data_IF_511535296468
#
_entry.id   IF_511535296468
#
_cell.length_a   1.000
_cell.length_b   1.000
_cell.length_c   1.000
_cell.angle_alpha   90.00
_cell.angle_beta   90.00
_cell.angle_gamma   90.00
#
_symmetry.space_group_name_H-M   'P 1'
#
loop_
_entity.id
_entity.type
_entity.pdbx_description
1 polymer ?
#
# COMPACT_ATOMS: atom_id res chain seq x y z
N UNK A 1 -33.94 31.27 -3.38
CA UNK A 1 -34.50 30.59 -4.86
C UNK A 1 -34.04 29.25 -4.11
N UNK A 2 -34.70 28.14 -4.78
CA UNK A 2 -34.52 26.48 -4.08
C UNK A 2 -32.95 26.48 -4.82
N UNK A 3 -32.44 27.45 -5.49
CA UNK A 3 -31.13 27.01 -6.24
C UNK A 3 -29.62 26.98 -5.32
N UNK A 4 -30.16 27.83 -4.90
CA UNK A 4 -29.62 28.89 -3.55
C UNK A 4 -29.44 27.94 -2.37
N UNK A 5 -30.41 27.02 -1.74
CA UNK A 5 -30.63 26.55 -0.64
C UNK A 5 -29.99 25.45 -1.01
N UNK A 6 -30.15 24.63 -2.16
CA UNK A 6 -29.07 23.25 -2.51
C UNK A 6 -27.84 23.43 -2.59
N UNK A 7 -27.37 24.69 -3.13
CA UNK A 7 -26.10 25.30 -3.30
C UNK A 7 -25.46 25.16 -1.91
N UNK A 8 -26.37 25.85 -1.10
CA UNK A 8 -25.61 26.13 0.88
C UNK A 8 -25.98 24.69 1.61
N UNK A 9 -26.76 24.12 1.27
CA UNK A 9 -26.76 22.91 2.08
C UNK A 9 -25.55 21.83 1.41
N UNK A 10 -25.31 21.97 0.02
CA UNK A 10 -23.61 20.97 -0.67
C UNK A 10 -22.67 21.63 0.14
N UNK A 11 -22.52 23.03 0.26
CA UNK A 11 -21.34 23.61 0.78
C UNK A 11 -21.49 23.26 2.06
N UNK A 12 -22.27 23.13 3.36
CA UNK A 12 -21.68 23.02 4.39
C UNK A 12 -21.55 21.41 4.75
N UNK A 13 -22.46 20.27 3.68
CA UNK A 13 -21.68 19.38 4.17
C UNK A 13 -20.47 18.74 3.53
N UNK A 14 -19.89 19.36 2.22
CA UNK A 14 -18.53 19.61 1.84
C UNK A 14 -17.62 19.69 2.58
N UNK A 15 -17.83 20.58 3.64
CA UNK A 15 -17.04 21.79 4.62
C UNK A 15 -17.08 20.68 5.80
N UNK A 16 -18.28 20.36 6.17
CA UNK A 16 -17.83 19.20 7.40
C UNK A 16 -17.44 17.82 7.33
N UNK A 17 -17.56 17.28 5.97
CA UNK A 17 -16.52 16.23 5.53
C UNK A 17 -14.96 16.78 5.34
N UNK A 18 -14.76 17.20 5.58
CA UNK A 18 -13.20 18.16 4.67
C UNK A 18 -12.89 18.09 6.47
N UNK A 19 -13.80 19.06 7.52
CA UNK A 19 -13.20 18.53 8.65
C UNK A 19 -13.23 17.48 9.48
N UNK A 20 -14.57 17.00 8.67
CA UNK A 20 -14.49 15.39 9.77
C UNK A 20 -12.58 14.08 8.79
N UNK A 21 -12.67 14.69 7.65
CA UNK A 21 -11.29 13.77 6.78
C UNK A 21 -10.43 14.57 7.77
N UNK A 22 -10.41 15.74 8.00
CA UNK A 22 -8.83 16.27 8.56
C UNK A 22 -8.87 15.82 9.89
N UNK A 23 -9.78 15.67 10.47
CA UNK A 23 -9.73 14.91 11.96
C UNK A 23 -9.66 13.83 12.21
N UNK A 24 -9.58 12.72 11.01
CA UNK A 24 -9.93 11.59 10.91
C UNK A 24 -8.74 11.12 10.13
N UNK A 25 -7.88 12.28 9.14
CA UNK A 25 -6.75 11.75 8.54
C UNK A 25 -5.49 11.20 9.27
N UNK A 26 -5.26 12.31 10.46
CA UNK A 26 -3.75 11.02 11.27
C UNK A 26 -4.31 9.94 12.15
N UNK A 27 -3.84 9.25 11.70
CA UNK A 27 -3.49 8.20 12.46
C UNK A 27 -1.98 7.62 12.25
N UNK A 28 -1.83 6.23 13.21
CA UNK A 28 -0.63 6.10 13.53
C UNK A 28 -0.61 4.83 12.77
N UNK A 29 0.34 4.77 11.75
CA UNK A 29 0.64 4.17 10.96
C UNK A 29 0.76 2.85 11.07
N UNK A 30 1.22 2.26 12.58
CA UNK A 30 1.14 0.79 12.75
C UNK A 30 -0.43 0.57 12.62
N UNK A 31 -1.19 1.43 12.91
CA UNK A 31 -2.78 1.09 13.23
C UNK A 31 -3.33 1.11 11.47
N UNK A 32 -2.65 1.44 10.64
CA UNK A 32 -3.48 1.59 9.28
C UNK A 32 -2.93 0.52 8.84
N UNK A 33 -1.86 0.42 8.90
CA UNK A 33 -1.23 -1.23 8.56
C UNK A 33 -1.94 -2.09 9.13
N UNK A 34 -2.37 -2.18 10.25
CA UNK A 34 -2.91 -3.34 10.59
C UNK A 34 -4.26 -3.45 10.26
N UNK A 35 -5.10 -2.22 10.00
CA UNK A 35 -6.71 -2.35 9.67
C UNK A 35 -6.21 -2.90 7.97
N UNK A 36 -5.50 -2.49 7.07
CA UNK A 36 -5.38 -2.74 5.85
C UNK A 36 -5.15 -4.17 5.97
N UNK A 37 -3.94 -5.16 6.92
CA UNK A 37 -3.86 -6.41 6.86
C UNK A 37 -5.11 -6.90 7.37
N UNK A 38 -6.12 -6.54 8.15
CA UNK A 38 -7.16 -7.10 8.97
C UNK A 38 -8.23 -7.58 8.02
N UNK A 39 -8.24 -6.19 7.09
CA UNK A 39 -8.44 -6.53 5.82
C UNK A 39 -8.68 -7.65 4.91
N UNK A 40 -7.75 -8.01 4.07
CA UNK A 40 -7.30 -9.32 3.45
C UNK A 40 -7.30 -10.24 4.62
N UNK A 41 -6.98 -10.67 5.79
CA UNK A 41 -7.56 -11.79 6.78
C UNK A 41 -8.38 -12.61 6.59
N UNK A 42 -9.50 -11.17 6.59
CA UNK A 42 -11.17 -11.57 6.17
C UNK A 42 -11.33 -12.65 4.90
N UNK A 43 -10.71 -12.32 3.66
CA UNK A 43 -10.72 -12.83 2.73
C UNK A 43 -9.71 -13.85 2.42
N UNK A 44 -8.91 -14.04 3.14
CA UNK A 44 -8.00 -14.87 2.64
C UNK A 44 -6.85 -15.68 3.51
N UNK A 45 -7.10 -16.85 2.95
CA UNK A 45 -6.43 -18.15 4.40
C UNK A 45 -5.40 -17.94 4.35
N UNK A 46 -4.29 -16.92 3.75
CA UNK A 46 -3.08 -16.71 3.90
C UNK A 46 -2.62 -16.50 5.46
N UNK A 47 -1.39 -16.40 5.87
CA UNK A 47 -0.79 -16.02 7.08
C UNK A 47 -0.10 -14.50 6.54
N UNK A 48 -0.66 -13.51 7.15
CA UNK A 48 -0.41 -12.08 7.02
C UNK A 48 -0.05 -11.74 9.09
N UNK A 49 1.07 -11.48 8.75
CA UNK A 49 2.48 -10.98 10.07
C UNK A 49 2.79 -9.68 9.84
N UNK A 50 2.32 -8.74 10.79
CA UNK A 50 2.90 -7.40 11.04
C UNK A 50 3.55 -7.98 12.25
N UNK A 51 5.46 -7.31 12.10
CA UNK A 51 6.05 -6.78 12.64
C UNK A 51 6.89 -5.12 12.37
N UNK A 52 6.38 -5.05 14.05
CA UNK A 52 7.01 -3.12 14.49
C UNK A 52 8.12 -3.43 14.89
N UNK A 53 9.54 -2.70 14.44
CA UNK A 53 10.67 -2.41 15.07
C UNK A 53 10.01 -0.62 15.28
N UNK A 54 10.03 -0.17 16.55
CA UNK A 54 10.29 1.24 17.06
C UNK A 54 11.03 1.49 18.11
N UNK A 55 11.75 2.43 17.90
CA UNK A 55 12.40 3.11 18.59
C UNK A 55 11.69 4.00 19.53
N UNK A 56 10.26 3.93 20.00
CA UNK A 56 9.35 4.37 20.68
C UNK A 56 8.67 5.50 20.17
N UNK A 57 9.05 5.73 18.90
CA UNK A 57 7.97 6.81 18.59
C UNK A 57 6.73 6.08 17.29
N UNK A 58 5.92 6.73 17.97
CA UNK A 58 4.41 6.61 17.45
C UNK A 58 4.84 7.61 16.24
N UNK A 59 4.89 6.99 14.86
CA UNK A 59 4.66 8.05 13.97
C UNK A 59 3.22 8.18 13.53
N UNK A 60 2.89 9.57 13.17
CA UNK A 60 1.65 9.19 12.35
C UNK A 60 2.00 9.43 10.99
N UNK A 61 0.54 9.12 9.91
CA UNK A 61 0.48 9.52 8.73
C UNK A 61 -0.85 10.11 8.51
N UNK A 62 -1.09 10.71 7.81
CA UNK A 62 -2.00 10.75 7.11
C UNK A 62 -2.36 9.74 6.05
N UNK A 63 -4.29 9.94 6.67
CA UNK A 63 -5.13 9.21 6.22
C UNK A 63 -5.45 9.01 4.87
N UNK A 64 -4.81 9.67 3.54
CA UNK A 64 -5.10 9.99 2.18
C UNK A 64 -5.76 8.84 1.09
N UNK A 65 -6.39 8.86 0.60
CA UNK A 65 -6.89 8.39 -0.83
C UNK A 65 -5.64 7.25 -1.62
N UNK A 66 -4.45 7.89 -1.56
CA UNK A 66 -3.19 7.82 -2.39
C UNK A 66 -2.35 6.98 -1.66
N UNK A 67 -2.23 7.13 -0.24
CA UNK A 67 -1.50 6.41 0.71
C UNK A 67 -2.29 5.24 0.74
N UNK A 68 -3.86 5.05 1.11
CA UNK A 68 -4.41 3.82 1.53
C UNK A 68 -4.10 2.71 0.18
N UNK A 69 -4.89 3.89 -0.93
CA UNK A 69 -4.84 2.97 -2.18
C UNK A 69 -3.42 2.44 -2.23
N UNK A 70 -2.43 2.89 -2.47
CA UNK A 70 -0.88 2.70 -2.85
C UNK A 70 -0.94 1.15 -1.54
N UNK A 71 -0.86 1.66 -0.31
CA UNK A 71 -0.28 0.04 0.68
C UNK A 71 -1.22 -0.84 0.23
N UNK A 72 -2.92 -0.74 -0.28
CA UNK A 72 -3.51 -1.63 0.17
C UNK A 72 -3.38 -2.45 -1.46
N UNK A 73 -2.93 -1.54 -2.28
CA UNK A 73 -1.86 -2.27 -3.67
C UNK A 73 -1.28 -3.73 -3.74
N UNK A 74 -0.21 -2.70 -2.83
CA UNK A 74 1.06 -3.76 -2.57
C UNK A 74 0.61 -4.83 -1.93
N UNK A 75 0.44 -4.67 -0.93
CA UNK A 75 -0.09 -5.70 -0.02
C UNK A 75 -0.96 -6.73 -0.21
N UNK A 76 -1.69 -6.03 -1.12
CA UNK A 76 -2.63 -7.06 -2.22
C UNK A 76 -2.30 -8.17 -3.26
N UNK A 77 -0.96 -7.41 -3.51
CA UNK A 77 -0.75 -7.61 -4.40
C UNK A 77 0.84 -9.22 -4.24
N UNK A 78 1.16 -9.15 -2.92
CA UNK A 78 1.77 -9.68 -1.43
C UNK A 78 1.13 -10.97 -1.59
N UNK A 79 -0.46 -10.80 -1.11
CA UNK A 79 -1.25 -11.45 -0.96
C UNK A 79 -1.70 -12.79 -2.07
N UNK A 80 -2.05 -11.66 -3.21
CA UNK A 80 -2.32 -12.95 -4.34
C UNK A 80 -1.18 -13.72 -4.75
N UNK A 81 0.30 -13.28 -4.71
CA UNK A 81 1.34 -14.06 -5.60
C UNK A 81 1.62 -14.84 -4.20
N UNK A 82 1.51 -14.64 -3.34
CA UNK A 82 2.28 -15.75 -2.05
C UNK A 82 1.81 -17.19 -2.31
N UNK A 83 2.56 -17.93 -1.85
CA UNK A 83 2.22 -19.29 -1.51
C UNK A 83 1.42 -19.29 -0.47
N UNK A 84 1.64 -19.05 0.31
CA UNK A 84 0.76 -19.03 1.86
C UNK A 84 1.46 -17.73 2.57
N UNK A 85 1.95 -17.04 2.84
CA UNK A 85 2.70 -16.01 4.16
C UNK A 85 3.11 -14.91 3.02
N UNK A 86 3.26 -13.67 4.07
CA UNK A 86 3.38 -12.33 3.61
C UNK A 86 3.42 -11.38 5.15
N UNK A 87 4.66 -10.96 4.92
CA UNK A 87 5.39 -10.62 6.10
C UNK A 87 5.94 -9.25 6.16
N UNK A 88 5.17 -8.56 6.41
CA UNK A 88 4.91 -6.66 6.62
C UNK A 88 6.08 -6.36 7.84
N UNK A 89 6.97 -5.77 7.62
CA UNK A 89 8.02 -5.10 8.51
C UNK A 89 7.73 -3.54 8.67
N UNK A 90 7.39 -2.95 10.09
CA UNK A 90 7.06 -1.52 9.83
C UNK A 90 8.77 -0.87 10.63
N UNK A 91 9.31 -0.54 10.05
CA UNK A 91 10.81 0.24 10.82
C UNK A 91 10.39 1.99 10.79
N UNK A 92 10.57 2.38 12.31
CA UNK A 92 10.74 4.04 11.94
C UNK A 92 11.39 4.47 13.01
N UNK A 93 12.29 5.28 12.87
CA UNK A 93 13.10 5.94 13.44
C UNK A 93 12.97 7.73 13.42
N UNK A 94 13.64 8.82 13.94
CA UNK A 94 13.44 10.03 13.83
C UNK A 94 13.38 10.77 12.68
N UNK A 95 14.32 10.31 11.39
CA UNK A 95 14.33 10.72 10.70
C UNK A 95 13.54 9.64 9.36
N UNK A 96 13.77 8.05 9.36
CA UNK A 96 13.07 7.41 8.57
C UNK A 96 11.90 6.44 8.83
N UNK A 97 10.84 6.80 7.98
CA UNK A 97 10.10 5.25 8.05
C UNK A 97 10.12 4.29 6.90
N UNK A 98 10.17 3.31 7.17
CA UNK A 98 10.51 1.85 6.50
C UNK A 98 9.44 0.78 6.44
N UNK A 99 8.62 0.37 5.42
CA UNK A 99 7.79 -0.22 5.46
C UNK A 99 8.34 -1.89 4.34
N UNK A 100 8.10 -2.70 4.63
CA UNK A 100 9.03 -3.74 3.67
C UNK A 100 7.85 -4.69 3.82
N UNK A 101 7.91 -5.50 2.83
CA UNK A 101 6.62 -6.20 2.49
C UNK A 101 7.06 -7.25 1.53
N UNK A 102 7.00 -8.72 1.78
CA UNK A 102 7.65 -9.66 1.83
C UNK A 102 6.42 -10.74 1.34
N UNK A 103 6.53 -11.57 0.06
CA UNK A 103 6.01 -12.44 0.06
C UNK A 103 7.02 -14.21 0.08
N UNK A 104 6.16 -14.94 -0.02
CA UNK A 104 6.40 -16.45 0.20
C UNK A 104 6.16 -17.20 -1.43
N UNK A 105 5.68 -16.14 -2.54
CA UNK A 105 5.28 -16.51 -4.01
C UNK A 105 6.81 -16.64 -4.79
N UNK A 106 6.44 -16.98 -6.09
CA UNK A 106 7.86 -17.21 -7.15
C UNK A 106 8.88 -16.02 -7.63
N UNK A 107 8.21 -14.82 -6.75
CA UNK A 107 9.21 -13.69 -6.94
C UNK A 107 8.77 -12.93 -8.32
N UNK A 108 9.56 -11.38 -8.89
CA UNK A 108 9.10 -10.80 -9.81
C UNK A 108 10.16 -11.35 -10.94
N UNK A 109 9.41 -11.68 -11.94
CA UNK A 109 9.87 -12.13 -12.90
C UNK A 109 11.40 -11.01 -13.58
N UNK A 110 11.94 -11.52 -13.96
CA UNK A 110 13.62 -10.57 -14.31
C UNK A 110 12.91 -9.48 -15.56
N UNK A 111 11.88 -10.16 -16.52
CA UNK A 111 11.03 -8.90 -17.57
C UNK A 111 10.62 -7.75 -17.02
N UNK A 112 10.06 -8.13 -15.80
CA UNK A 112 9.22 -7.09 -15.37
C UNK A 112 10.16 -6.22 -13.99
N UNK A 113 10.84 -6.73 -13.60
CA UNK A 113 11.80 -5.47 -12.57
C UNK A 113 12.47 -5.27 -13.00
N UNK A 114 12.65 -4.73 -14.01
CA UNK A 114 13.11 -3.71 -15.19
C UNK A 114 12.07 -2.28 -15.24
N UNK A 115 10.73 -3.07 -15.68
CA UNK A 115 9.99 -2.20 -16.40
C UNK A 115 9.02 -1.80 -15.14
N UNK A 116 8.82 -2.44 -13.98
CA UNK A 116 8.03 -2.28 -12.97
C UNK A 116 7.62 -0.73 -12.42
N UNK A 117 6.36 -0.82 -12.60
CA UNK A 117 5.51 1.11 -12.38
C UNK A 117 5.36 1.55 -13.72
N UNK A 118 5.43 0.65 -14.64
CA UNK A 118 4.82 1.49 -15.90
C UNK A 118 3.45 0.72 -16.37
N UNK A 119 2.58 1.25 -16.69
CA UNK A 119 1.29 0.67 -17.35
C UNK A 119 1.21 -0.31 -18.25
N UNK A 120 0.61 -1.51 -17.97
CA UNK A 120 0.20 -2.36 -18.83
C UNK A 120 1.54 -3.74 -18.61
N UNK A 121 2.04 -3.60 -17.91
CA UNK A 121 3.11 -4.35 -17.97
C UNK A 121 2.56 -5.75 -17.83
N UNK A 122 2.71 -6.45 -18.09
CA UNK A 122 2.12 -7.99 -18.81
C UNK A 122 3.79 -8.85 -18.41
N UNK A 123 3.99 -10.41 -17.49
CA UNK A 123 4.95 -11.22 -17.71
C UNK A 123 4.95 -11.89 -18.76
N UNK A 124 5.90 -12.48 -19.57
CA UNK A 124 6.12 -13.26 -20.44
C UNK A 124 5.90 -14.59 -19.86
N UNK A 125 6.14 -14.56 -18.06
CA UNK A 125 6.39 -15.81 -17.43
C UNK A 125 5.03 -16.32 -17.82
N UNK A 126 5.14 -17.91 -17.26
CA UNK A 126 3.66 -18.46 -17.46
C UNK A 126 3.33 -18.91 -16.09
N UNK A 127 3.96 -18.60 -14.90
CA UNK A 127 4.37 -17.96 -13.48
C UNK A 127 2.97 -16.80 -13.36
N UNK A 128 2.65 -16.27 -13.63
CA UNK A 128 2.14 -15.09 -13.82
C UNK A 128 0.43 -15.22 -14.58
N UNK A 129 -0.42 -15.28 -13.65
CA UNK A 129 -1.70 -15.78 -14.45
C UNK A 129 -2.10 -14.33 -16.02
N UNK A 130 -2.81 -14.46 -16.87
CA UNK A 130 -2.92 -13.42 -17.43
C UNK A 130 -4.06 -12.27 -16.78
N UNK A 131 -4.67 -12.45 -15.84
CA UNK A 131 -5.07 -11.87 -14.71
C UNK A 131 -4.64 -10.91 -13.85
N UNK A 132 -3.07 -11.21 -13.66
CA UNK A 132 -2.61 -10.84 -12.58
C UNK A 132 -3.02 -9.70 -12.10
N UNK A 133 -3.03 -8.88 -12.89
CA UNK A 133 -3.65 -7.18 -12.69
C UNK A 133 -2.14 -6.66 -12.32
N UNK A 134 -1.19 -7.49 -12.37
CA UNK A 134 0.25 -6.10 -12.38
C UNK A 134 0.49 -5.48 -13.88
N UNK A 135 0.34 -4.35 -13.31
CA UNK A 135 1.02 -3.49 -14.30
C UNK A 135 0.05 -1.76 -13.98
N UNK A 136 -1.46 -2.14 -14.65
CA UNK A 136 -1.93 -0.67 -14.15
C UNK A 136 -2.13 -0.22 -12.90
N UNK A 137 -2.33 -1.50 -11.66
CA UNK A 137 -2.26 -1.55 -10.27
C UNK A 137 -1.29 -1.11 -9.57
N UNK A 138 0.00 -1.40 -10.08
CA UNK A 138 1.23 -1.05 -9.79
C UNK A 138 1.73 0.22 -10.15
N UNK A 139 1.49 0.39 -11.32
CA UNK A 139 2.19 1.81 -11.74
C UNK A 139 1.17 2.97 -11.13
N UNK A 140 -0.22 2.81 -10.95
CA UNK A 140 -1.07 3.59 -9.81
C UNK A 140 -0.80 3.96 -8.49
N UNK A 141 -0.19 2.74 -7.70
CA UNK A 141 0.37 2.67 -6.32
C UNK A 141 1.31 2.67 -6.71
N UNK A 142 2.61 2.77 -7.41
CA UNK A 142 3.75 3.83 -7.22
C UNK A 142 3.78 4.97 -7.81
N UNK A 143 2.83 5.38 -8.29
CA UNK A 143 2.70 6.52 -8.54
C UNK A 143 1.82 7.72 -7.43
N UNK A 144 1.16 7.13 -6.85
CA UNK A 144 0.50 8.06 -5.64
C UNK A 144 1.43 7.69 -4.50
N UNK A 145 1.50 6.58 -4.12
CA UNK A 145 2.91 6.70 -2.93
C UNK A 145 4.48 7.84 -3.12
N UNK A 146 4.54 7.78 -4.18
CA UNK A 146 5.76 8.99 -5.00
C UNK A 146 5.13 10.05 -4.58
N UNK A 147 4.38 10.68 -4.65
CA UNK A 147 3.25 12.05 -4.86
C UNK A 147 3.06 11.94 -3.35
N UNK A 148 3.17 11.13 -2.27
CA UNK A 148 3.68 11.70 -1.27
C UNK A 148 4.23 11.36 -0.78
N UNK A 149 5.41 11.47 -1.24
CA UNK A 149 7.17 11.25 -0.68
C UNK A 149 7.88 9.88 -0.25
N UNK A 150 7.10 9.10 -1.03
CA UNK A 150 7.34 7.86 -0.57
C UNK A 150 8.68 7.53 -2.11
N UNK A 151 9.80 6.41 -1.59
CA UNK A 151 10.80 6.10 -2.05
C UNK A 151 10.51 4.71 -2.11
N UNK A 152 10.25 3.96 -3.50
CA UNK A 152 9.89 2.77 -3.76
C UNK A 152 11.85 1.51 -4.37
N UNK A 153 11.19 0.55 -3.41
CA UNK A 153 12.52 -0.42 -3.86
C UNK A 153 12.16 -1.89 -3.81
N UNK A 154 11.66 -2.52 -5.59
CA UNK A 154 11.55 -3.73 -5.78
C UNK A 154 12.23 -4.69 -5.86
N UNK A 155 12.33 -6.02 -5.05
CA UNK A 155 13.73 -6.80 -5.16
C UNK A 155 12.90 -8.00 -5.88
N UNK A 156 13.33 -8.91 -6.82
CA UNK A 156 13.06 -9.63 -7.26
C UNK A 156 12.46 -11.17 -6.32
N UNK A 157 13.54 -11.19 -4.93
CA UNK A 157 13.74 -12.53 -4.37
C UNK A 157 14.08 -11.62 -2.81
N UNK A 158 12.72 -11.45 -2.07
CA UNK A 158 13.15 -11.01 -0.62
C UNK A 158 13.66 -11.68 0.32
N UNK A 159 12.96 -11.55 1.84
CA UNK A 159 13.45 -12.47 2.85
C UNK A 159 12.83 -13.99 2.83
N UNK A 160 11.36 -14.03 2.44
CA UNK A 160 10.76 -15.25 2.19
C UNK A 160 11.06 -15.67 1.00
N UNK A 161 12.24 -15.13 0.35
CA UNK A 161 12.46 -16.03 -1.39
C UNK A 161 11.36 -15.89 -2.31
N UNK A 162 10.29 -14.82 -2.12
CA UNK A 162 9.21 -14.46 -2.82
C UNK A 162 10.04 -12.59 -2.95
N UNK A 163 8.72 -12.01 -3.54
CA UNK A 163 9.00 -10.57 -4.25
C UNK A 163 9.02 -9.64 -2.90
N UNK A 164 10.11 -8.53 -2.61
CA UNK A 164 10.03 -7.75 -1.49
C UNK A 164 9.73 -6.44 -2.29
N UNK A 165 8.58 -5.88 -1.54
CA UNK A 165 8.72 -3.78 -1.80
C UNK A 165 9.30 -3.72 -0.68
N UNK A 166 9.67 -2.34 -1.21
CA UNK A 166 10.51 -1.43 0.29
C UNK A 166 9.84 -0.08 0.08
N UNK A 167 8.92 0.41 0.67
CA UNK A 167 8.28 1.78 0.95
C UNK A 167 9.69 2.57 1.76
N UNK A 168 10.07 3.69 1.83
CA UNK A 168 10.55 4.73 2.50
C UNK A 168 9.93 6.23 2.66
N UNK A 169 10.07 6.71 3.76
CA UNK A 169 9.75 8.25 3.78
C UNK A 169 10.76 8.96 4.25
N UNK A 170 11.26 10.10 4.18
CA UNK A 170 12.59 10.81 4.89
C UNK A 170 11.61 11.93 6.01
#
# INVERSE_FOLDING_TARGET
SQTKRCSEILKQISKKQIKEDIFLSSIKFEDLLEEIINSFKETSSKSLDLEVENDNNKINIQRTPEIIYGLRNFIGNAVKFSKSKVKINLKSDEKIIEVKINDNGPGIPEDIIQKIGEPYIKSKSKELSPNSGLGLGTFLGKTLLERQGAKLIFNRHGELGGAQVILSWN
#
